data_IF_357224799969
#
_entry.id   IF_357224799969
#
_cell.length_a   1.000
_cell.length_b   1.000
_cell.length_c   1.000
_cell.angle_alpha   90.00
_cell.angle_beta   90.00
_cell.angle_gamma   90.00
#
_symmetry.space_group_name_H-M   'P 1'
#
loop_
_entity.id
_entity.type
_entity.pdbx_description
1 polymer ?
#
# COMPACT_ATOMS: atom_id res chain seq x y z
N UNK A 1 -15.98 -15.26 18.98
CA UNK A 1 -15.57 -14.18 18.60
C UNK A 1 -15.17 -13.85 17.43
N UNK A 2 -15.27 -13.21 16.81
CA UNK A 2 -14.69 -12.50 15.66
C UNK A 2 -13.68 -12.33 15.74
N UNK A 3 -12.55 -13.00 14.78
CA UNK A 3 -11.53 -12.23 14.46
C UNK A 3 -10.84 -10.54 14.45
N UNK A 4 -9.93 -10.36 15.22
CA UNK A 4 -10.26 -8.56 14.58
C UNK A 4 -9.44 -8.95 12.95
N UNK A 5 -10.11 -8.20 12.06
CA UNK A 5 -9.50 -7.99 10.75
C UNK A 5 -8.25 -7.40 10.38
N UNK A 6 -7.11 -8.10 9.25
CA UNK A 6 -5.64 -7.71 9.44
C UNK A 6 -5.74 -6.91 8.50
N UNK A 7 -5.83 -5.58 8.09
CA UNK A 7 -4.52 -4.65 7.29
C UNK A 7 -3.45 -4.80 7.19
N UNK A 8 -2.71 -5.73 5.76
CA UNK A 8 -1.09 -5.97 5.54
C UNK A 8 -0.63 -4.51 4.67
N UNK A 9 0.53 -4.20 4.76
CA UNK A 9 1.35 -3.29 3.99
C UNK A 9 2.53 -3.99 3.66
N UNK A 10 2.98 -3.48 2.63
CA UNK A 10 4.07 -4.00 1.88
C UNK A 10 4.54 -3.00 0.58
N UNK A 11 6.32 -3.19 0.87
CA UNK A 11 6.74 -2.77 0.07
C UNK A 11 8.08 -3.30 -0.87
N UNK A 12 8.17 -2.87 -1.91
CA UNK A 12 8.59 -3.51 -3.10
C UNK A 12 10.52 -3.09 -2.93
N UNK A 13 10.83 -2.06 -2.75
CA UNK A 13 11.93 -1.46 -2.71
C UNK A 13 12.92 -2.60 -2.47
N UNK A 14 14.03 -2.78 -3.35
CA UNK A 14 15.72 -3.93 -3.34
C UNK A 14 14.66 -5.55 -2.99
N UNK A 15 13.47 -5.71 -3.70
CA UNK A 15 13.25 -6.61 -3.19
C UNK A 15 12.54 -7.32 -5.05
N UNK A 16 12.59 -8.82 -5.11
CA UNK A 16 12.29 -9.25 -6.59
C UNK A 16 11.10 -9.26 -6.15
N UNK A 17 10.08 -9.41 -7.51
CA UNK A 17 8.47 -9.55 -7.82
C UNK A 17 8.55 -10.82 -6.91
N UNK A 18 9.31 -12.10 -7.59
CA UNK A 18 8.43 -13.03 -6.79
C UNK A 18 8.28 -13.31 -5.34
N UNK A 19 10.07 -12.55 -4.85
CA UNK A 19 9.61 -12.64 -3.02
C UNK A 19 8.17 -11.97 -2.89
N UNK A 20 7.92 -10.79 -3.30
CA UNK A 20 6.83 -10.22 -2.80
C UNK A 20 5.70 -10.77 -2.88
N UNK A 21 5.58 -11.72 -4.40
CA UNK A 21 4.38 -12.24 -4.23
C UNK A 21 4.09 -13.33 -3.49
N UNK A 22 5.14 -14.09 -3.20
CA UNK A 22 5.54 -15.73 -2.38
C UNK A 22 4.95 -14.50 -1.31
N UNK A 23 5.22 -13.58 -0.28
CA UNK A 23 5.25 -13.25 0.65
C UNK A 23 3.70 -13.03 0.78
N UNK A 24 2.93 -12.09 -0.18
CA UNK A 24 1.73 -11.66 -0.39
C UNK A 24 0.76 -13.15 -0.15
N UNK A 25 1.10 -14.13 -1.13
CA UNK A 25 0.46 -15.57 -0.88
C UNK A 25 0.35 -16.02 0.35
N UNK A 26 2.00 -16.32 0.84
CA UNK A 26 1.95 -16.66 2.41
C UNK A 26 1.03 -16.17 3.59
N UNK A 27 0.76 -14.83 3.10
CA UNK A 27 0.17 -13.92 4.33
C UNK A 27 -1.35 -14.23 4.11
N UNK A 28 -1.94 -14.80 2.72
CA UNK A 28 -3.78 -15.13 2.05
C UNK A 28 -4.07 -14.04 1.97
N UNK A 29 -3.83 -13.29 1.49
CA UNK A 29 -3.68 -12.11 1.12
C UNK A 29 -4.93 -11.97 -0.33
N UNK A 30 -6.16 -11.36 -0.67
CA UNK A 30 -6.83 -11.69 -1.47
C UNK A 30 -7.13 -10.38 -2.10
N UNK A 31 -6.82 -9.49 -1.86
CA UNK A 31 -6.55 -8.17 -2.25
C UNK A 31 -5.35 -7.20 -2.12
N UNK A 32 -4.86 -7.11 -3.47
CA UNK A 32 -3.10 -5.85 -3.40
C UNK A 32 -3.92 -4.62 -3.82
N UNK A 33 -3.92 -3.42 -2.62
CA UNK A 33 -4.72 -2.31 -2.93
C UNK A 33 -2.85 -1.53 -3.45
N UNK A 34 -2.60 -0.90 -4.52
CA UNK A 34 -1.95 -0.19 -5.13
C UNK A 34 -1.88 1.36 -4.60
N UNK A 35 -1.33 1.73 -3.59
CA UNK A 35 -1.63 2.65 -2.89
C UNK A 35 0.17 4.15 -3.78
N UNK A 36 0.41 3.61 -5.05
CA UNK A 36 1.45 4.65 -5.35
C UNK A 36 0.50 5.90 -5.96
N UNK A 37 1.26 6.70 -6.48
CA UNK A 37 0.96 7.88 -7.54
C UNK A 37 1.10 7.35 -8.60
N UNK A 38 2.33 6.90 -9.27
CA UNK A 38 2.18 6.42 -10.29
C UNK A 38 2.49 5.07 -10.36
N UNK A 39 1.77 4.23 -11.05
CA UNK A 39 2.06 3.08 -10.88
C UNK A 39 3.13 2.10 -11.83
N UNK A 40 3.99 2.95 -12.35
CA UNK A 40 4.93 2.40 -13.28
C UNK A 40 6.59 2.22 -12.40
N UNK A 41 7.12 1.08 -12.93
CA UNK A 41 8.16 0.95 -12.27
C UNK A 41 9.52 0.33 -13.28
N UNK A 42 10.52 0.73 -13.08
CA UNK A 42 11.94 0.01 -14.61
C UNK A 42 11.99 -1.55 -13.75
N UNK A 43 11.66 -1.74 -12.68
CA UNK A 43 11.91 -2.79 -12.05
C UNK A 43 10.86 -3.80 -12.66
N UNK A 44 11.48 -4.81 -13.14
CA UNK A 44 10.72 -5.84 -13.76
C UNK A 44 9.32 -6.56 -12.47
N UNK A 45 8.23 -6.55 -13.52
CA UNK A 45 6.87 -7.01 -12.12
C UNK A 45 6.41 -6.40 -11.64
N UNK A 46 6.96 -4.55 -11.78
CA UNK A 46 5.91 -3.85 -11.01
C UNK A 46 5.30 -2.64 -11.59
N UNK A 47 5.61 -2.70 -12.61
CA UNK A 47 4.52 -1.52 -13.54
C UNK A 47 2.82 -2.51 -13.34
N UNK A 48 1.66 -1.66 -13.48
CA UNK A 48 0.66 -1.67 -13.02
C UNK A 48 0.12 -3.14 -13.30
N UNK A 49 -0.01 -3.31 -15.11
CA UNK A 49 0.50 -4.32 -15.80
C UNK A 49 0.63 -5.72 -15.58
N UNK A 50 1.80 -5.59 -15.34
CA UNK A 50 2.32 -6.68 -14.83
C UNK A 50 2.78 -7.56 -13.61
N UNK A 51 2.33 -6.58 -12.49
CA UNK A 51 1.97 -6.35 -11.04
C UNK A 51 0.62 -7.32 -10.84
N UNK A 52 -0.71 -6.36 -11.91
CA UNK A 52 -1.72 -7.08 -11.92
C UNK A 52 -2.05 -8.74 -12.28
N UNK A 53 -1.58 -8.63 -13.31
CA UNK A 53 -0.81 -10.23 -14.03
C UNK A 53 -0.40 -11.17 -12.83
N UNK A 54 0.88 -10.63 -12.79
CA UNK A 54 1.54 -11.49 -11.70
C UNK A 54 0.42 -12.22 -10.13
N UNK A 55 -0.22 -10.97 -9.66
CA UNK A 55 -0.95 -11.28 -8.69
C UNK A 55 -2.80 -12.37 -9.13
N UNK A 56 -2.74 -11.73 -9.90
CA UNK A 56 -3.73 -12.59 -10.85
C UNK A 56 -3.38 -13.97 -10.75
N UNK A 57 -2.33 -14.46 -11.66
CA UNK A 57 -1.90 -15.69 -11.37
C UNK A 57 -1.69 -16.86 -10.25
N UNK A 58 -1.74 -15.86 -9.02
CA UNK A 58 -1.97 -16.56 -7.54
C UNK A 58 -3.31 -15.77 -6.69
N UNK A 59 -4.32 -15.91 -7.29
CA UNK A 59 -5.47 -15.80 -7.08
C UNK A 59 -5.73 -14.54 -6.26
N UNK A 60 -5.07 -13.17 -6.74
CA UNK A 60 -5.27 -12.37 -5.51
C UNK A 60 -5.26 -11.07 -6.90
N UNK A 61 -6.79 -10.27 -6.42
CA UNK A 61 -6.74 -9.35 -7.20
C UNK A 61 -6.27 -8.14 -6.70
N UNK A 62 -6.19 -7.09 -7.61
CA UNK A 62 -5.33 -5.67 -7.96
C UNK A 62 -6.33 -4.63 -7.98
N UNK A 63 -6.38 -3.43 -7.21
CA UNK A 63 -6.86 -2.41 -6.86
C UNK A 63 -5.91 -0.88 -6.97
N UNK A 64 -6.09 0.17 -8.09
CA UNK A 64 -4.73 1.07 -7.73
C UNK A 64 -5.70 1.89 -7.63
N UNK A 65 -5.57 2.54 -6.26
CA UNK A 65 -5.78 3.61 -5.78
C UNK A 65 -5.43 5.10 -5.28
N UNK A 66 -4.93 5.70 -6.72
CA UNK A 66 -4.03 6.74 -7.36
C UNK A 66 -4.04 7.99 -6.01
N UNK A 67 -5.16 8.16 -6.03
CA UNK A 67 -5.30 9.53 -4.76
C UNK A 67 -5.16 9.06 -3.63
N UNK A 68 -4.63 7.76 -3.50
CA UNK A 68 -3.82 8.00 -2.07
C UNK A 68 -2.71 7.90 -2.20
N UNK A 69 -1.82 8.17 -3.42
CA UNK A 69 -0.56 8.47 -3.48
C UNK A 69 0.26 9.69 -3.11
N UNK A 70 1.46 9.68 -2.96
CA UNK A 70 1.97 11.10 -2.30
C UNK A 70 2.40 11.73 -3.72
N UNK A 71 1.91 13.01 -3.76
CA UNK A 71 1.89 14.40 -4.27
C UNK A 71 3.65 14.46 -4.60
N UNK A 72 3.64 14.29 -6.11
CA UNK A 72 4.95 15.08 -6.90
C UNK A 72 6.15 15.71 -5.80
N UNK A 73 5.33 16.94 -4.97
CA UNK A 73 6.29 17.54 -3.84
C UNK A 73 6.85 16.58 -2.75
N UNK A 74 5.53 15.67 -1.99
CA UNK A 74 5.75 15.34 -1.42
C UNK A 74 7.01 14.33 -1.51
N UNK A 75 6.85 13.11 -2.93
CA UNK A 75 7.81 12.45 -3.33
C UNK A 75 8.89 13.24 -3.22
N UNK A 76 8.99 14.34 -3.70
CA UNK A 76 10.62 15.02 -3.67
C UNK A 76 11.11 15.40 -2.31
N UNK A 77 10.14 15.65 -1.40
CA UNK A 77 10.43 15.60 0.48
C UNK A 77 11.52 14.28 0.95
N UNK A 78 10.52 13.15 0.45
CA UNK A 78 11.23 11.95 1.20
C UNK A 78 12.45 11.71 0.11
N UNK A 79 12.53 12.35 -1.09
CA UNK A 79 14.00 11.41 -1.94
C UNK A 79 14.85 12.38 -1.19
N UNK A 80 14.89 13.46 -0.66
CA UNK A 80 15.70 14.36 0.00
C UNK A 80 15.50 14.43 1.32
N UNK A 81 14.80 13.44 2.35
CA UNK A 81 15.29 12.84 3.29
C UNK A 81 14.15 13.49 4.43
N UNK A 82 13.37 14.41 3.88
CA UNK A 82 12.72 15.83 4.62
C UNK A 82 11.55 15.09 4.86
N UNK A 83 11.39 14.26 5.85
CA UNK A 83 10.24 13.49 6.49
C UNK A 83 9.08 14.00 7.19
N UNK A 84 9.51 15.25 7.82
CA UNK A 84 8.56 16.13 8.83
C UNK A 84 7.83 17.29 7.20
N UNK A 85 9.10 17.27 6.42
CA UNK A 85 8.08 17.77 5.20
C UNK A 85 6.65 16.85 4.17
N UNK A 86 7.04 16.24 4.05
CA UNK A 86 6.55 14.79 3.55
C UNK A 86 5.28 14.70 4.21
N UNK A 87 5.13 14.52 5.45
CA UNK A 87 4.06 14.41 6.80
C UNK A 87 3.28 15.55 6.41
N UNK A 88 3.64 17.06 6.48
CA UNK A 88 2.55 18.16 5.86
C UNK A 88 2.47 18.10 4.60
N UNK A 89 2.90 17.88 4.09
CA UNK A 89 2.79 17.35 2.42
C UNK A 89 1.44 16.73 2.54
N UNK A 90 1.50 15.20 3.00
CA UNK A 90 0.58 14.00 2.46
C UNK A 90 -0.30 14.67 3.51
N UNK A 91 -0.32 15.22 4.63
CA UNK A 91 -1.11 15.28 5.27
C UNK A 91 -2.50 16.02 4.89
N UNK A 92 -1.86 17.34 3.92
CA UNK A 92 -2.88 17.96 3.04
C UNK A 92 -3.40 17.51 2.10
N UNK A 93 -3.16 16.51 1.58
CA UNK A 93 -2.97 15.88 -0.01
C UNK A 93 -4.48 14.92 0.92
N UNK A 94 -4.21 14.08 2.02
CA UNK A 94 -5.29 13.61 2.32
C UNK A 94 -7.00 14.07 2.79
N UNK A 95 -6.72 15.80 2.78
CA UNK A 95 -7.98 16.08 3.04
C UNK A 95 -9.01 16.45 1.47
N UNK A 96 -7.87 16.17 0.56
CA UNK A 96 -8.86 16.49 -1.02
C UNK A 96 -9.77 15.36 -0.71
N UNK A 97 -11.07 15.83 -1.65
CA UNK A 97 -12.22 15.18 -1.98
C UNK A 97 -11.41 13.89 -2.58
N UNK A 98 -10.56 13.53 -3.41
CA UNK A 98 -10.40 12.59 -3.96
C UNK A 98 -9.57 11.41 -2.99
N UNK A 99 -9.25 12.14 -2.42
CA UNK A 99 -7.94 11.09 -1.58
C UNK A 99 -9.38 10.66 -0.09
N UNK A 100 -9.94 11.37 0.22
CA UNK A 100 -10.63 11.19 1.15
C UNK A 100 -12.04 9.93 0.60
N UNK A 101 -12.40 10.34 -0.67
CA UNK A 101 -13.14 9.45 -1.40
C UNK A 101 -12.35 7.97 -1.72
N UNK A 102 -11.08 7.82 -1.61
CA UNK A 102 -10.46 6.42 -1.74
C UNK A 102 -9.98 6.27 -0.39
N UNK A 103 -10.41 7.08 0.38
CA UNK A 103 -9.69 6.33 1.88
C UNK A 103 -11.06 5.49 2.15
N UNK A 104 -12.14 5.94 1.98
CA UNK A 104 -13.31 5.52 2.43
C UNK A 104 -13.58 4.50 2.04
N UNK A 105 -13.14 4.02 0.43
CA UNK A 105 -13.02 3.13 -0.80
C UNK A 105 -12.66 1.81 0.15
N UNK A 106 -10.90 2.62 0.55
CA UNK A 106 -10.27 1.59 1.09
C UNK A 106 -10.75 0.94 2.34
N UNK A 107 -11.35 1.65 3.24
CA UNK A 107 -11.70 1.13 4.40
C UNK A 107 -13.43 0.65 4.32
N UNK A 108 -13.92 0.46 3.61
CA UNK A 108 -14.98 -0.35 2.78
C UNK A 108 -14.51 -2.00 2.37
N UNK A 109 -13.57 -2.16 1.33
CA UNK A 109 -12.74 -2.98 0.98
C UNK A 109 -12.49 -3.57 2.36
N UNK A 110 -11.63 -2.99 3.55
CA UNK A 110 -11.21 -3.92 4.63
C UNK A 110 -12.08 -4.70 5.29
N UNK A 111 -13.05 -3.69 4.90
CA UNK A 111 -14.13 -4.99 6.53
C UNK A 111 -15.11 -5.59 5.25
N UNK A 112 -15.32 -5.59 4.10
CA UNK A 112 -16.06 -6.73 3.47
C UNK A 112 -15.49 -7.62 2.67
N UNK A 113 -14.12 -7.36 1.79
CA UNK A 113 -13.15 -7.97 1.14
C UNK A 113 -12.36 -9.30 2.19
N UNK A 114 -11.94 -10.32 2.09
CA UNK A 114 -10.74 -11.11 2.60
C UNK A 114 -10.11 -10.24 2.77
N UNK A 115 -8.43 -10.61 3.25
CA UNK A 115 -7.14 -9.63 3.79
C UNK A 115 -6.91 -8.91 2.50
N UNK A 116 -6.46 -7.63 2.47
CA UNK A 116 -6.55 -6.53 2.35
C UNK A 116 -4.53 -6.56 2.44
N UNK A 117 -3.94 -6.22 1.77
CA UNK A 117 -2.31 -5.36 1.49
C UNK A 117 -2.28 -4.48 0.94
N UNK A 118 -2.19 -2.94 1.38
CA UNK A 118 -1.51 -1.76 0.79
C UNK A 118 -0.06 -1.86 0.45
N UNK A 119 0.40 -1.47 -0.74
CA UNK A 119 1.66 -1.25 -1.22
C UNK A 119 2.15 -0.19 -1.98
N UNK A 120 3.29 0.18 -1.31
CA UNK A 120 4.17 1.22 -2.17
C UNK A 120 5.07 0.75 -2.07
N UNK A 121 6.33 1.88 -2.92
CA UNK A 121 7.54 1.27 -2.89
C UNK A 121 8.66 0.98 -1.79
N UNK A 122 8.45 2.34 -0.82
CA UNK A 122 9.49 1.84 0.52
C UNK A 122 9.45 0.58 0.99
N UNK A 123 10.55 -0.01 1.20
CA UNK A 123 10.67 -1.36 2.24
C UNK A 123 10.37 -0.95 3.41
N UNK A 124 10.71 0.02 4.02
CA UNK A 124 10.91 0.19 5.45
C UNK A 124 9.15 1.14 5.71
N UNK A 125 8.23 0.78 6.33
CA UNK A 125 7.38 1.48 6.43
C UNK A 125 6.91 2.58 7.38
N UNK A 126 8.09 2.70 7.95
CA UNK A 126 8.10 3.92 8.56
C UNK A 126 8.32 5.58 7.79
N UNK A 127 9.20 4.71 6.51
CA UNK A 127 9.45 6.33 5.53
C UNK A 127 8.57 5.98 4.36
N UNK A 128 6.99 5.67 4.64
CA UNK A 128 6.49 5.31 3.44
C UNK A 128 5.17 5.91 3.41
N UNK A 129 4.19 6.87 3.38
CA UNK A 129 3.23 7.08 3.38
C UNK A 129 2.04 5.99 3.89
N UNK A 130 2.05 4.78 3.30
CA UNK A 130 1.58 3.68 3.56
C UNK A 130 1.38 3.58 5.13
N UNK A 131 2.35 4.03 5.81
CA UNK A 131 1.95 3.47 7.57
C UNK A 131 0.54 4.76 7.76
N UNK A 132 0.89 6.15 7.06
CA UNK A 132 -0.15 6.71 7.58
C UNK A 132 -1.37 6.30 7.11
N UNK A 133 -1.37 5.99 6.26
CA UNK A 133 -3.01 5.51 5.90
C UNK A 133 -3.12 4.10 6.27
N UNK A 134 -2.33 3.01 6.80
CA UNK A 134 -3.02 2.46 7.73
C UNK A 134 -3.34 2.89 9.25
N UNK A 135 -2.29 3.53 9.59
CA UNK A 135 -2.85 3.99 11.18
C UNK A 135 -4.25 4.73 11.27
N UNK A 136 -4.82 5.29 9.78
CA UNK A 136 -6.24 5.69 9.43
C UNK A 136 -7.34 4.94 9.85
N UNK A 137 -7.07 3.39 9.07
CA UNK A 137 -7.95 2.77 8.85
C UNK A 137 -7.52 1.77 9.94
N UNK A 138 -6.46 1.62 10.74
CA UNK A 138 -6.15 0.85 11.75
C UNK A 138 -7.45 1.66 12.95
N UNK A 139 -7.50 3.10 13.19
CA UNK A 139 -8.24 3.63 14.02
C UNK A 139 -9.76 3.59 13.93
N UNK A 140 -9.78 3.81 12.24
CA UNK A 140 -11.46 3.61 11.77
C UNK A 140 -12.14 2.53 12.19
N UNK A 141 -11.63 1.43 11.69
CA UNK A 141 -12.32 0.12 11.56
C UNK A 141 -11.55 -0.74 12.96
N UNK A 142 -10.89 -0.31 13.81
CA UNK A 142 -10.45 -1.49 14.51
C UNK A 142 -9.44 -2.59 14.19
N UNK A 143 -9.08 -2.79 12.59
CA UNK A 143 -8.04 -3.04 12.59
C UNK A 143 -7.09 -3.75 13.00
N UNK A 144 -5.99 -4.92 13.13
CA UNK A 144 -4.67 -5.18 12.88
C UNK A 144 -3.94 -4.66 12.22
N UNK A 145 -3.15 -3.98 12.21
CA UNK A 145 -2.01 -3.73 10.88
C UNK A 145 -0.40 -4.48 11.04
N UNK A 146 -0.19 -4.74 10.05
CA UNK A 146 1.07 -6.17 10.22
C UNK A 146 1.64 -6.06 8.81
N UNK A 147 2.87 -5.20 8.87
CA UNK A 147 3.73 -4.41 8.22
C UNK A 147 4.72 -5.92 7.64
N UNK A 148 4.23 -6.39 6.16
CA UNK A 148 5.47 -7.72 5.58
C UNK A 148 6.24 -7.22 5.02
N UNK A 149 7.03 -8.15 5.00
CA UNK A 149 8.64 -7.40 4.74
C UNK A 149 9.47 -8.88 3.36
N UNK A 150 9.12 -8.64 2.44
CA UNK A 150 9.91 -9.90 1.54
C UNK A 150 11.36 -9.88 1.91
N UNK A 151 11.53 -11.38 1.36
CA UNK A 151 12.95 -11.75 1.29
C UNK A 151 13.61 -10.45 0.31
N UNK A 152 14.89 -10.41 0.10
CA UNK A 152 15.37 -9.10 -0.76
C UNK A 152 16.05 -10.27 -1.87
N UNK A 153 16.33 -11.58 -1.72
CA UNK A 153 17.39 -12.56 -2.59
C UNK A 153 16.30 -13.96 -2.62
#
# INVERSE_FOLDING_TARGET
MARKKRLFTIGYEQTPSKAVLDELESAGVKLLVDVRAVASSRRPGFSKNQLAAGLDERGIAYLHLKGLGTPKSGREAARSGKLGLLHRIYSAHLKTAQAREELDELSALVKKSGPVCILCYERDHAHCHRQWIAEIIEERDGVKVENLVAPQV
#
